data_IF_223421243193
#
_entry.id   IF_223421243193
#
_cell.length_a   1.000
_cell.length_b   1.000
_cell.length_c   1.000
_cell.angle_alpha   90.00
_cell.angle_beta   90.00
_cell.angle_gamma   90.00
#
_symmetry.space_group_name_H-M   'P 1'
#
loop_
_entity.id
_entity.type
_entity.pdbx_description
1 polymer ?
#
# COMPACT_ATOMS: atom_id res chain seq x y z
N UNK A 1 12.77 3.21 -9.25
CA UNK A 1 13.70 3.38 -10.09
C UNK A 1 15.34 3.08 -10.44
N UNK A 2 15.18 1.89 -11.13
CA UNK A 2 16.76 1.56 -11.73
C UNK A 2 16.52 1.65 -12.81
N UNK A 3 18.35 2.56 -13.13
CA UNK A 3 18.44 3.06 -14.69
C UNK A 3 19.85 2.29 -14.93
N UNK A 4 19.34 1.80 -16.54
CA UNK A 4 20.59 0.73 -16.75
C UNK A 4 21.72 1.67 -18.50
N UNK A 5 22.87 1.37 -18.60
CA UNK A 5 22.89 1.92 -20.04
C UNK A 5 22.22 1.93 -21.11
N UNK A 6 20.93 0.97 -20.81
CA UNK A 6 20.36 0.92 -21.92
C UNK A 6 18.52 1.45 -21.77
N UNK A 7 18.75 2.77 -20.57
CA UNK A 7 18.03 3.56 -20.76
C UNK A 7 16.96 3.25 -18.50
N UNK A 8 15.71 3.59 -18.90
CA UNK A 8 15.03 3.19 -18.11
C UNK A 8 15.05 1.77 -17.19
N UNK A 9 15.73 1.40 -16.34
CA UNK A 9 15.00 -0.23 -15.59
C UNK A 9 13.74 -0.18 -14.50
N UNK A 10 14.21 -1.55 -14.31
CA UNK A 10 12.59 -1.68 -13.60
C UNK A 10 11.87 -1.04 -12.45
N UNK A 11 10.87 -1.01 -12.18
CA UNK A 11 10.36 -0.19 -11.06
C UNK A 11 9.07 -1.07 -10.27
N UNK A 12 8.80 -0.78 -9.11
CA UNK A 12 7.66 -1.32 -8.54
C UNK A 12 7.42 -0.05 -7.65
N UNK A 13 6.24 0.72 -7.61
CA UNK A 13 5.66 1.46 -7.04
C UNK A 13 4.18 1.63 -6.48
N UNK A 14 4.42 2.24 -5.48
CA UNK A 14 2.84 2.70 -4.69
C UNK A 14 2.67 3.68 -4.30
N UNK A 15 1.68 4.63 -4.46
CA UNK A 15 1.68 5.88 -4.17
C UNK A 15 0.16 5.95 -3.54
N UNK A 16 -0.55 6.77 -2.36
CA UNK A 16 -0.95 7.47 -1.83
C UNK A 16 -0.75 8.80 -2.49
N UNK A 17 -2.59 8.86 -2.96
CA UNK A 17 -2.57 10.49 -3.49
C UNK A 17 -4.19 11.13 -3.33
N UNK A 18 -4.20 12.27 -3.07
CA UNK A 18 -5.80 12.64 -3.21
C UNK A 18 -6.18 12.93 -4.49
N UNK A 19 -7.86 12.38 -4.57
CA UNK A 19 -8.09 13.23 -5.76
C UNK A 19 -9.76 13.17 -5.68
N UNK A 20 -10.40 14.60 -5.97
CA UNK A 20 -11.93 15.01 -5.86
C UNK A 20 -11.90 14.36 -4.61
N UNK A 21 -11.28 14.69 -3.48
CA UNK A 21 -11.46 14.54 -2.07
C UNK A 21 -11.46 13.28 -1.42
N UNK A 22 -11.00 12.65 -2.15
CA UNK A 22 -10.90 10.87 -1.54
C UNK A 22 -9.60 10.74 -1.55
N UNK A 23 -8.76 9.78 -0.89
CA UNK A 23 -7.67 9.06 -0.74
C UNK A 23 -7.87 7.91 -1.28
N UNK A 24 -6.91 7.74 -2.54
CA UNK A 24 -6.44 6.33 -3.55
C UNK A 24 -5.11 5.91 -3.00
N UNK A 25 -4.55 4.82 -2.85
CA UNK A 25 -3.75 3.90 -3.08
C UNK A 25 -3.35 3.18 -4.12
N UNK A 26 -2.69 3.64 -5.07
CA UNK A 26 -2.39 2.91 -6.52
C UNK A 26 -0.55 2.12 -6.63
N UNK A 27 -0.96 0.92 -6.64
CA UNK A 27 -0.03 0.08 -6.90
C UNK A 27 0.42 -0.39 -8.43
N UNK A 28 1.67 -0.28 -8.73
CA UNK A 28 2.46 -0.13 -9.83
C UNK A 28 2.98 -1.21 -10.19
N UNK A 29 2.48 -2.66 -10.29
CA UNK A 29 3.34 -3.79 -10.02
C UNK A 29 4.27 -3.81 -12.03
N UNK A 30 5.51 -4.57 -11.54
CA UNK A 30 6.28 -5.17 -13.04
C UNK A 30 5.12 -5.65 -13.98
N UNK A 31 5.08 -5.61 -14.89
CA UNK A 31 4.37 -6.81 -16.18
C UNK A 31 3.13 -6.99 -15.81
N UNK A 32 2.45 -6.02 -15.10
CA UNK A 32 0.87 -6.17 -14.53
C UNK A 32 0.02 -4.66 -14.40
N UNK A 33 -1.35 -4.76 -15.39
CA UNK A 33 -1.83 -3.84 -14.37
C UNK A 33 -1.53 -2.99 -13.61
N UNK A 34 -1.53 -1.80 -13.61
CA UNK A 34 -2.13 -1.06 -12.27
C UNK A 34 -3.51 -1.23 -11.50
N UNK A 35 -3.64 -1.39 -10.00
CA UNK A 35 -4.37 -1.52 -9.10
C UNK A 35 -4.50 0.34 -8.55
N UNK A 36 -6.08 -0.15 -8.24
CA UNK A 36 -6.60 1.28 -7.95
C UNK A 36 -7.07 0.75 -6.34
N UNK A 37 -7.29 1.27 -5.16
CA UNK A 37 -8.15 1.27 -4.12
C UNK A 37 -8.29 2.43 -3.75
N UNK A 38 -10.06 2.72 -3.59
CA UNK A 38 -10.42 4.24 -2.83
C UNK A 38 -10.49 3.79 -1.31
N UNK A 39 -10.30 4.93 -0.55
CA UNK A 39 -10.26 4.61 1.01
C UNK A 39 -11.55 4.46 1.64
N UNK A 40 -12.02 3.67 2.46
CA UNK A 40 -13.39 3.82 2.61
C UNK A 40 -13.32 3.72 4.15
N UNK A 41 -12.44 4.01 5.04
CA UNK A 41 -11.80 4.72 6.20
C UNK A 41 -10.38 5.35 6.11
N UNK A 42 -11.14 6.46 6.49
CA UNK A 42 -9.61 7.44 7.30
C UNK A 42 -10.00 8.31 8.67
N UNK A 43 -9.07 8.16 9.23
CA UNK A 43 -9.39 8.53 10.83
C UNK A 43 -8.30 9.19 11.21
N UNK A 44 -7.81 9.51 11.89
CA UNK A 44 -6.43 9.69 12.66
C UNK A 44 -5.44 9.16 13.01
N UNK A 45 -6.18 7.74 13.16
CA UNK A 45 -5.10 6.45 13.07
C UNK A 45 -5.63 5.53 12.23
N UNK A 46 -6.11 5.70 11.28
CA UNK A 46 -6.17 4.35 10.64
C UNK A 46 -6.53 4.89 9.12
N UNK A 47 -6.35 4.30 8.20
CA UNK A 47 -6.75 4.45 7.01
C UNK A 47 -7.15 2.69 5.94
N UNK A 48 -8.18 2.65 5.70
CA UNK A 48 -8.62 1.29 4.54
C UNK A 48 -9.11 1.71 3.31
N UNK A 49 -7.74 0.68 2.38
CA UNK A 49 -8.39 1.41 0.83
C UNK A 49 -9.50 0.04 0.43
N UNK A 50 -10.39 0.04 -0.56
CA UNK A 50 -10.92 -1.11 -1.09
C UNK A 50 -11.23 -1.13 -2.23
N UNK A 51 -10.31 -2.37 -2.55
CA UNK A 51 -10.95 -2.59 -4.46
C UNK A 51 -11.59 -4.21 -4.39
N UNK A 52 -12.90 -3.69 -4.24
CA UNK A 52 -13.51 -5.31 -3.88
C UNK A 52 -13.38 -6.33 -4.90
N UNK A 53 -13.34 -5.68 -6.20
CA UNK A 53 -13.52 -6.44 -7.31
C UNK A 53 -11.80 -7.09 -8.19
N UNK A 54 -10.65 -6.54 -7.04
CA UNK A 54 -9.31 -6.86 -7.02
C UNK A 54 -9.38 -8.48 -6.60
N UNK A 55 -8.68 -9.74 -7.53
CA UNK A 55 -8.71 -10.79 -7.55
C UNK A 55 -7.37 -11.15 -5.84
N UNK A 56 -6.64 -10.59 -5.66
CA UNK A 56 -6.17 -10.24 -4.08
C UNK A 56 -4.54 -9.73 -4.25
N UNK A 57 -4.90 -8.25 -3.14
CA UNK A 57 -5.39 -7.96 -2.19
C UNK A 57 -6.69 -7.05 -2.68
N UNK A 58 -7.63 -6.96 -2.10
CA UNK A 58 -9.45 -6.39 -1.93
C UNK A 58 -9.08 -5.21 -0.89
N UNK A 59 -8.39 -5.56 0.36
CA UNK A 59 -7.75 -4.23 1.30
C UNK A 59 -6.36 -4.11 1.32
N UNK A 60 -6.35 -2.88 1.40
CA UNK A 60 -4.70 -2.47 2.02
C UNK A 60 -5.45 -1.53 3.34
N UNK A 61 -4.20 -1.61 4.51
CA UNK A 61 -4.86 -1.57 5.37
C UNK A 61 -3.53 -0.59 6.49
N UNK A 62 -3.80 0.32 7.23
CA UNK A 62 -2.49 0.93 7.85
C UNK A 62 -3.64 1.30 9.37
N UNK A 63 -2.91 0.60 10.46
CA UNK A 63 -3.24 1.25 11.70
C UNK A 63 -2.28 1.85 12.77
N UNK A 64 -1.97 2.80 13.51
CA UNK A 64 -1.09 3.32 14.27
C UNK A 64 -1.66 2.10 15.60
N UNK A 65 -0.24 1.22 15.99
CA UNK A 65 -0.33 0.79 17.14
C UNK A 65 0.55 1.03 18.06
N UNK A 66 0.39 2.09 18.88
CA UNK A 66 1.12 3.09 19.77
C UNK A 66 1.64 4.43 18.92
N UNK A 67 2.75 5.01 19.65
CA UNK A 67 3.15 6.31 19.22
C UNK A 67 4.08 6.05 18.35
N UNK A 68 4.49 4.64 17.78
CA UNK A 68 6.34 4.81 17.22
C UNK A 68 5.87 3.57 16.44
N UNK A 69 5.04 3.54 16.20
CA UNK A 69 4.20 1.67 15.11
C UNK A 69 3.39 1.61 14.78
N UNK A 70 2.90 0.85 13.14
CA UNK A 70 1.82 1.25 12.83
C UNK A 70 2.11 -0.37 11.51
N UNK A 71 0.88 -1.14 12.04
CA UNK A 71 0.44 -2.43 11.32
C UNK A 71 -0.16 -2.25 10.27
N UNK A 72 0.29 -2.28 9.04
CA UNK A 72 -0.38 -2.43 7.85
C UNK A 72 -0.51 -3.59 7.29
N UNK A 73 -1.39 -3.69 6.50
CA UNK A 73 -2.34 -5.14 6.16
C UNK A 73 -2.24 -5.10 4.54
N UNK A 74 -2.26 -6.40 4.32
CA UNK A 74 -3.14 -6.39 2.76
C UNK A 74 -4.09 -7.87 3.17
N UNK A 75 -5.19 -7.46 2.59
CA UNK A 75 -6.49 -8.71 2.73
C UNK A 75 -7.47 -8.84 1.78
N UNK A 76 -7.96 -10.29 2.13
CA UNK A 76 -8.82 -10.42 0.77
C UNK A 76 -9.37 -11.56 0.92
N UNK A 77 -10.14 -12.51 -0.13
CA UNK A 77 -10.27 -13.60 -0.58
C UNK A 77 -9.47 -14.28 -1.68
N UNK A 78 -8.98 -15.21 -1.58
CA UNK A 78 -7.67 -15.79 -2.70
C UNK A 78 -8.52 -17.37 -3.04
N UNK A 79 -9.05 -17.80 -3.65
CA UNK A 79 -9.82 -18.83 -4.10
C UNK A 79 -10.81 -19.45 -2.87
N UNK A 80 -11.28 -18.13 -2.57
CA UNK A 80 -12.88 -18.59 -1.59
C UNK A 80 -12.21 -18.75 -0.12
N UNK A 81 -10.96 -18.56 -0.07
CA UNK A 81 -10.46 -18.44 1.43
C UNK A 81 -9.91 -17.04 1.65
N UNK A 82 -10.31 -16.66 3.13
CA UNK A 82 -10.03 -15.37 3.60
C UNK A 82 -8.26 -15.47 3.61
N UNK A 83 -7.87 -14.35 3.14
CA UNK A 83 -6.42 -14.38 3.88
C UNK A 83 -6.07 -12.52 3.95
N UNK A 84 -5.17 -12.88 4.79
CA UNK A 84 -4.27 -11.22 5.27
C UNK A 84 -3.27 -11.72 5.73
N UNK A 85 -2.54 -11.16 5.57
CA UNK A 85 -1.17 -10.78 5.97
C UNK A 85 -0.61 -9.26 5.98
N UNK A 86 -0.02 -9.02 7.57
CA UNK A 86 0.50 -7.89 8.15
C UNK A 86 2.08 -7.73 8.50
N UNK A 87 2.31 -6.14 7.94
CA UNK A 87 3.74 -6.10 8.05
C UNK A 87 3.92 -5.32 9.17
N UNK A 88 3.93 -5.23 10.55
CA UNK A 88 4.47 -4.61 11.75
C UNK A 88 5.82 -3.82 11.14
N UNK A 89 5.48 -2.49 11.10
CA UNK A 89 6.31 -1.21 11.19
C UNK A 89 6.78 -0.74 12.26
N UNK A 90 8.10 -0.33 12.71
CA UNK A 90 8.38 0.13 13.84
C UNK A 90 9.17 1.58 13.33
N UNK A 91 8.97 2.91 13.87
CA UNK A 91 10.00 4.24 14.02
C UNK A 91 11.02 3.66 13.45
N UNK A 92 11.76 3.96 12.56
CA UNK A 92 13.41 4.13 12.92
C UNK A 92 14.07 5.49 12.63
N UNK A 93 15.02 5.45 12.93
CA UNK A 93 15.38 6.81 13.18
C UNK A 93 16.38 7.38 11.64
N UNK A 94 15.77 8.48 10.77
CA UNK A 94 17.15 8.58 9.82
C UNK A 94 18.02 8.55 9.97
N UNK A 95 18.84 8.09 9.23
CA UNK A 95 20.55 7.48 9.48
C UNK A 95 20.87 9.17 9.14
N UNK A 96 21.57 9.96 9.79
CA UNK A 96 22.22 11.21 9.47
C UNK A 96 23.02 11.45 8.39
N UNK A 97 22.75 12.30 7.46
CA UNK A 97 23.30 12.23 6.43
C UNK A 97 24.63 12.72 6.90
N UNK A 98 25.73 12.60 6.38
CA UNK A 98 27.12 12.81 6.69
C UNK A 98 27.06 14.28 5.64
#
# INVERSE_FOLDING_TARGET
RTVGARGLGDYELTLIKEEGGRLLYEAHPKGQPSATFTARVATADSVVFEAPEHDFPQRVGYRRVGGDSVLAWVEGSMSGKARRVEFPYARTPCPASR
#
